data_IF_620111835724
#
_entry.id   IF_620111835724
#
_cell.length_a   1.000
_cell.length_b   1.000
_cell.length_c   1.000
_cell.angle_alpha   90.00
_cell.angle_beta   90.00
_cell.angle_gamma   90.00
#
_symmetry.space_group_name_H-M   'P 1'
#
loop_
_entity.id
_entity.type
_entity.pdbx_description
1 polymer ?
#
# COMPACT_ATOMS: atom_id res chain seq x y z
N UNK A 1 -15.83 -23.52 15.64
CA UNK A 1 -16.06 -22.44 14.64
C UNK A 1 -15.57 -21.01 14.67
N UNK A 2 -14.08 -21.33 14.04
CA UNK A 2 -12.92 -19.90 14.45
C UNK A 2 -13.73 -18.68 14.00
N UNK A 3 -13.85 -17.74 14.53
CA UNK A 3 -13.50 -16.35 13.64
C UNK A 3 -12.92 -16.14 12.61
N UNK A 4 -13.16 -17.07 11.36
CA UNK A 4 -12.79 -16.32 10.60
C UNK A 4 -12.40 -14.66 10.40
N UNK A 5 -11.46 -14.03 10.60
CA UNK A 5 -11.30 -12.83 10.41
C UNK A 5 -11.54 -12.65 9.40
N UNK A 6 -12.90 -11.91 8.42
CA UNK A 6 -13.41 -11.54 7.05
C UNK A 6 -11.90 -11.21 6.60
N UNK A 7 -10.93 -11.54 6.00
CA UNK A 7 -9.49 -10.75 5.87
C UNK A 7 -10.32 -9.54 4.78
N UNK A 8 -9.89 -8.04 5.74
CA UNK A 8 -10.29 -6.49 5.43
C UNK A 8 -9.62 -6.39 3.59
N UNK A 9 -10.48 -6.96 3.25
CA UNK A 9 -10.43 -6.48 1.65
C UNK A 9 -10.49 -4.96 1.09
N UNK A 10 -9.07 -4.46 -0.06
CA UNK A 10 -9.55 -3.02 0.08
C UNK A 10 -9.69 -3.15 -1.29
N UNK A 11 -10.73 -2.34 -1.41
CA UNK A 11 -11.35 -2.40 -3.42
C UNK A 11 -10.39 -0.64 -3.78
N UNK A 12 -10.20 -1.58 -5.28
CA UNK A 12 -9.36 -0.77 -5.81
C UNK A 12 -10.13 -0.32 -6.81
N UNK A 13 -11.39 -0.20 -6.91
CA UNK A 13 -12.25 0.20 -8.56
C UNK A 13 -12.86 1.49 -8.24
N UNK A 14 -12.67 2.03 -6.52
CA UNK A 14 -13.21 3.43 -6.15
C UNK A 14 -12.12 4.47 -5.96
N UNK A 15 -10.77 3.90 -6.25
CA UNK A 15 -9.70 5.08 -6.51
C UNK A 15 -9.54 5.94 -7.24
N UNK A 16 -9.15 7.14 -7.10
CA UNK A 16 -8.80 8.07 -8.53
C UNK A 16 -7.14 8.45 -8.35
N UNK A 17 -6.39 7.63 -7.89
CA UNK A 17 -4.94 7.73 -8.09
C UNK A 17 -4.35 7.00 -7.47
N UNK A 18 -3.02 6.61 -7.23
CA UNK A 18 -2.15 5.81 -6.20
C UNK A 18 -1.80 6.48 -5.07
N UNK A 19 -1.59 8.10 -4.95
CA UNK A 19 -1.43 8.32 -3.89
C UNK A 19 -2.67 8.16 -2.39
N UNK A 20 -4.07 8.09 -3.12
CA UNK A 20 -5.17 7.31 -2.06
C UNK A 20 -5.12 5.98 -2.14
N UNK A 21 -3.97 5.34 -2.64
CA UNK A 21 -3.97 4.01 -2.39
C UNK A 21 -2.86 3.21 -1.23
N UNK A 22 -1.75 4.68 -1.51
CA UNK A 22 -0.44 4.56 -0.77
C UNK A 22 -1.06 4.94 1.02
N UNK A 23 -1.87 6.23 0.87
CA UNK A 23 -2.61 6.75 1.79
C UNK A 23 -3.24 5.51 2.51
N UNK A 24 -4.63 5.11 1.71
CA UNK A 24 -5.49 3.91 2.40
C UNK A 24 -4.49 2.68 3.05
N UNK A 25 -3.05 2.52 2.46
CA UNK A 25 -2.26 1.08 2.72
C UNK A 25 -1.87 1.43 4.08
N UNK A 26 -1.12 2.81 4.60
CA UNK A 26 -0.77 3.31 5.15
C UNK A 26 -1.80 3.19 6.79
N UNK A 27 -2.53 4.22 6.18
CA UNK A 27 -4.00 3.97 7.67
C UNK A 27 -4.35 2.62 8.15
N UNK A 28 -3.86 1.66 7.07
CA UNK A 28 -5.03 0.41 7.91
C UNK A 28 -3.33 -0.15 7.97
N UNK A 29 -2.35 -0.13 7.89
CA UNK A 29 -1.24 -0.86 9.00
C UNK A 29 -0.50 0.35 10.52
N UNK A 30 -1.38 1.43 10.08
CA UNK A 30 -1.18 2.46 11.62
C UNK A 30 -2.45 1.94 12.41
N UNK A 31 -3.10 0.63 12.46
CA UNK A 31 -3.94 0.64 13.49
C UNK A 31 -3.27 -0.61 14.13
N UNK A 32 -2.16 -1.30 14.08
CA UNK A 32 -1.41 -1.74 14.67
C UNK A 32 0.40 -1.02 15.27
N UNK A 33 0.54 -0.74 13.92
CA UNK A 33 1.46 0.50 13.85
C UNK A 33 1.76 2.10 13.69
N UNK A 34 1.11 2.61 15.17
CA UNK A 34 0.69 4.02 15.32
C UNK A 34 1.58 4.79 14.58
N UNK A 35 3.52 4.92 15.00
CA UNK A 35 4.45 5.72 14.43
C UNK A 35 3.93 5.78 12.29
N UNK A 36 3.69 4.84 12.00
CA UNK A 36 3.68 4.72 10.39
C UNK A 36 3.17 6.25 9.75
N UNK A 37 2.00 6.01 10.69
CA UNK A 37 1.22 7.75 9.94
C UNK A 37 2.21 8.82 9.66
N UNK A 38 2.49 9.09 11.01
CA UNK A 38 3.71 9.77 11.41
C UNK A 38 5.06 10.03 10.04
N UNK A 39 5.45 8.70 10.06
CA UNK A 39 6.56 8.26 9.03
C UNK A 39 6.18 8.79 8.00
N UNK A 40 4.95 8.26 7.16
CA UNK A 40 4.10 8.33 5.81
C UNK A 40 4.38 9.68 5.42
N UNK A 41 3.97 10.93 6.11
CA UNK A 41 3.47 12.17 7.09
C UNK A 41 4.59 13.03 6.48
N UNK A 42 6.07 12.45 6.86
CA UNK A 42 7.26 13.65 6.60
C UNK A 42 8.13 12.69 6.19
N UNK A 43 7.38 11.26 5.12
CA UNK A 43 8.96 10.65 4.32
C UNK A 43 8.63 11.14 2.93
N UNK A 44 9.65 11.58 2.34
CA UNK A 44 10.10 11.33 0.42
C UNK A 44 9.82 9.89 0.12
N UNK A 45 8.96 10.31 -0.76
CA UNK A 45 8.51 8.80 -2.10
C UNK A 45 9.01 9.56 -2.76
N UNK A 46 10.42 8.78 -2.75
CA UNK A 46 11.86 9.04 -3.73
C UNK A 46 11.23 8.41 -5.15
N UNK A 47 10.71 7.62 -5.51
CA UNK A 47 10.43 6.81 -6.43
C UNK A 47 9.04 6.27 -7.03
N UNK A 48 8.06 6.15 -7.60
CA UNK A 48 7.06 5.12 -7.71
C UNK A 48 7.20 4.48 -9.49
N UNK A 49 6.62 2.87 -9.05
CA UNK A 49 6.66 2.15 -10.16
C UNK A 49 5.87 1.66 -10.02
N UNK A 50 5.21 1.20 -11.51
CA UNK A 50 4.19 0.41 -11.63
C UNK A 50 3.91 -0.56 -12.91
N UNK A 51 4.03 -1.41 -12.59
CA UNK A 51 3.77 -2.62 -14.04
C UNK A 51 2.47 -3.65 -13.97
N UNK A 52 2.31 -4.48 -14.77
CA UNK A 52 1.27 -5.52 -14.57
C UNK A 52 1.17 -6.70 -13.64
N UNK A 53 2.24 -6.44 -12.95
CA UNK A 53 2.82 -7.58 -11.77
C UNK A 53 2.35 -6.93 -10.36
N UNK A 54 2.31 -5.19 -10.55
CA UNK A 54 1.94 -4.95 -9.36
C UNK A 54 2.33 -3.19 -9.18
N UNK A 55 3.33 -2.50 -7.74
CA UNK A 55 3.16 -1.15 -8.01
C UNK A 55 4.03 -1.29 -6.37
N UNK A 56 4.78 -0.54 -6.43
CA UNK A 56 6.17 -0.08 -5.81
C UNK A 56 6.26 1.24 -5.19
N UNK A 57 6.58 1.81 -4.42
CA UNK A 57 6.99 3.11 -4.01
C UNK A 57 7.70 3.22 -3.23
N UNK A 58 9.29 3.36 -2.99
CA UNK A 58 10.35 3.54 -2.67
C UNK A 58 10.09 5.14 -1.77
N UNK A 59 10.60 4.96 -0.33
CA UNK A 59 9.90 6.21 0.50
C UNK A 59 11.43 5.98 1.49
N UNK A 60 12.16 7.92 1.83
CA UNK A 60 13.12 8.32 2.54
C UNK A 60 12.16 8.41 3.53
N UNK A 61 11.98 7.76 5.13
CA UNK A 61 11.82 8.85 5.83
C UNK A 61 13.17 9.70 6.43
N UNK A 62 13.20 10.36 7.20
CA UNK A 62 14.02 11.09 8.28
C UNK A 62 14.46 10.20 9.56
N UNK A 63 15.63 9.80 9.37
CA UNK A 63 16.39 8.97 10.52
C UNK A 63 16.08 9.32 11.50
N UNK A 64 15.75 10.38 12.13
CA UNK A 64 15.67 10.75 13.52
C UNK A 64 13.94 10.71 13.93
N UNK A 65 13.39 9.96 13.10
CA UNK A 65 11.55 9.36 13.70
C UNK A 65 11.99 8.66 15.00
N UNK A 66 11.12 8.75 15.14
CA UNK A 66 11.02 7.90 16.80
C UNK A 66 10.66 6.27 15.63
N UNK A 67 11.50 5.28 16.49
CA UNK A 67 11.41 3.69 15.35
C UNK A 67 10.50 2.96 15.99
N UNK A 68 10.06 2.48 14.77
CA UNK A 68 8.89 1.24 14.62
C UNK A 68 9.56 0.21 15.36
N UNK A 69 9.30 -0.45 16.03
CA UNK A 69 9.49 -1.77 17.05
C UNK A 69 9.79 -2.88 15.90
N UNK A 70 9.47 -3.06 14.58
CA UNK A 70 9.44 -4.24 13.75
C UNK A 70 10.44 -3.77 12.60
N UNK A 71 10.69 -4.97 12.07
CA UNK A 71 11.34 -4.63 11.05
C UNK A 71 10.82 -5.49 9.82
N UNK A 72 11.47 -5.43 8.51
CA UNK A 72 11.07 -6.21 7.46
C UNK A 72 9.31 -6.21 7.17
N UNK A 73 9.08 -7.00 6.17
CA UNK A 73 7.80 -7.02 6.05
C UNK A 73 6.36 -6.97 6.94
N UNK A 74 5.40 -6.44 6.40
CA UNK A 74 4.24 -6.49 6.98
C UNK A 74 3.14 -7.70 6.88
N UNK A 75 2.09 -7.93 7.29
CA UNK A 75 1.24 -8.72 7.00
C UNK A 75 0.80 -8.29 5.60
N UNK A 76 -0.12 -9.36 4.56
CA UNK A 76 -0.57 -8.96 3.49
C UNK A 76 -2.39 -8.11 3.72
N UNK A 77 -2.45 -7.05 3.13
CA UNK A 77 -3.59 -6.05 3.22
C UNK A 77 -4.12 -6.80 1.78
N UNK A 78 -5.12 -7.86 1.46
CA UNK A 78 -6.27 -7.95 0.44
C UNK A 78 -6.47 -7.08 -0.50
N UNK A 79 -6.07 -6.87 -1.91
CA UNK A 79 -6.23 -5.92 -2.33
C UNK A 79 -8.04 -6.41 -3.76
N UNK A 80 -8.61 -5.80 -3.84
CA UNK A 80 -10.22 -6.41 -4.28
C UNK A 80 -9.91 -5.53 -5.60
N UNK A 81 -10.56 -6.15 -6.95
CA UNK A 81 -10.87 -5.49 -8.18
C UNK A 81 -12.47 -5.98 -8.37
N UNK A 82 -13.46 -5.02 -8.76
CA UNK A 82 -14.41 -5.47 -8.85
C UNK A 82 -14.99 -6.52 -8.10
N UNK A 83 -15.01 -7.05 -7.15
CA UNK A 83 -15.48 -7.56 -5.88
C UNK A 83 -14.71 -9.35 -5.90
N UNK A 84 -13.34 -8.99 -7.00
CA UNK A 84 -12.58 -10.14 -7.05
C UNK A 84 -10.80 -9.97 -6.37
N UNK A 85 -10.46 -10.68 -5.35
CA UNK A 85 -9.16 -10.86 -5.07
C UNK A 85 -8.02 -11.26 -5.61
N UNK A 86 -7.64 -9.95 -6.11
CA UNK A 86 -6.53 -9.49 -7.05
C UNK A 86 -5.13 -9.99 -6.50
N UNK A 87 -4.86 -10.05 -5.20
CA UNK A 87 -3.26 -10.33 -4.65
C UNK A 87 -3.64 -9.57 -3.26
N UNK A 88 -2.29 -8.37 -2.94
CA UNK A 88 -1.92 -7.84 -1.96
C UNK A 88 -1.29 -6.62 -1.60
N UNK A 89 -1.39 -5.89 -0.84
CA UNK A 89 -0.30 -5.02 -0.55
C UNK A 89 0.25 -4.99 1.07
N UNK A 90 1.59 -4.06 0.65
CA UNK A 90 2.49 -4.55 2.22
C UNK A 90 3.45 -3.29 2.34
N UNK A 91 4.01 -3.47 3.43
CA UNK A 91 5.01 -2.48 3.69
C UNK A 91 5.86 -2.69 4.41
N UNK A 92 7.67 -2.21 4.10
CA UNK A 92 8.86 -2.75 4.51
C UNK A 92 9.06 -1.36 5.40
N UNK A 93 9.69 -1.85 6.29
CA UNK A 93 10.02 -1.14 7.88
C UNK A 93 11.81 -1.64 7.59
N UNK A 94 12.67 -0.88 7.87
CA UNK A 94 14.05 -0.79 7.27
C UNK A 94 14.58 0.05 8.37
N UNK A 95 15.53 -0.70 9.15
CA UNK A 95 15.56 0.38 11.14
C UNK A 95 14.92 0.93 11.55
N UNK A 96 13.37 0.29 11.89
CA UNK A 96 12.89 0.98 12.33
C UNK A 96 11.96 1.73 11.28
N UNK A 97 12.25 2.49 10.13
CA UNK A 97 11.84 3.24 9.47
C UNK A 97 11.42 2.92 8.07
N UNK A 98 9.74 3.85 7.98
CA UNK A 98 9.00 3.52 6.54
C UNK A 98 9.84 3.46 5.02
N UNK A 99 10.34 2.26 4.42
CA UNK A 99 11.12 2.12 3.71
C UNK A 99 10.29 1.99 2.25
N UNK A 100 9.37 1.13 1.75
CA UNK A 100 8.55 0.79 0.75
C UNK A 100 6.62 0.83 1.16
N UNK A 101 5.85 0.68 0.44
CA UNK A 101 5.06 0.34 -0.08
C UNK A 101 5.02 -0.39 -1.27
N UNK A 102 4.59 -1.92 -0.76
CA UNK A 102 4.21 -2.78 -1.89
C UNK A 102 3.48 -3.27 -2.31
N UNK A 103 1.98 -3.03 -3.62
CA UNK A 103 1.57 -4.01 -4.04
C UNK A 103 1.98 -4.92 -5.29
N UNK A 104 1.36 -6.19 -4.62
CA UNK A 104 1.20 -7.47 -6.23
C UNK A 104 -0.21 -8.11 -6.29
N UNK A 105 0.15 -8.37 -7.84
CA UNK A 105 -1.15 -9.22 -8.36
C UNK A 105 -0.85 -10.37 -8.69
N UNK A 106 -1.71 -11.48 -8.45
CA UNK A 106 -1.52 -12.81 -9.09
C UNK A 106 -1.51 -13.11 -9.94
N UNK A 107 -2.43 -12.29 -10.78
CA UNK A 107 -2.74 -12.41 -12.10
C UNK A 107 -2.06 -10.71 -13.00
N UNK A 108 -1.57 -10.80 -13.98
CA UNK A 108 -1.36 -9.64 -14.76
C UNK A 108 -2.71 -8.60 -14.93
N UNK A 109 -2.31 -7.19 -14.57
CA UNK A 109 -3.68 -6.43 -14.73
C UNK A 109 -3.05 -4.88 -14.56
N UNK A 110 -3.67 -4.09 -15.45
CA UNK A 110 -3.07 -2.78 -15.89
C UNK A 110 -3.68 -1.96 -14.59
N UNK A 111 -4.58 -2.24 -13.31
CA UNK A 111 -4.64 -1.12 -12.15
C UNK A 111 -4.04 -0.24 -12.15
N UNK A 112 -2.78 -0.77 -11.29
CA UNK A 112 -1.49 -0.04 -11.36
C UNK A 112 -1.03 1.17 -11.76
N UNK A 113 -0.75 0.70 -13.23
CA UNK A 113 -0.18 1.71 -14.48
C UNK A 113 -1.60 2.54 -14.14
N UNK A 114 -2.78 2.35 -14.38
CA UNK A 114 -4.02 3.28 -14.75
C UNK A 114 -3.81 4.15 -13.70
N UNK A 115 -3.49 3.89 -11.73
CA UNK A 115 -3.91 4.88 -11.08
C UNK A 115 -2.46 5.61 -10.91
N UNK A 116 -1.16 5.40 -11.67
CA UNK A 116 -0.03 5.62 -11.14
C UNK A 116 -0.11 7.06 -12.04
N UNK A 117 -1.04 6.61 -13.60
CA UNK A 117 -0.44 7.52 -14.68
C UNK A 117 -1.85 9.15 -14.87
N UNK A 118 -2.53 9.13 -13.55
CA UNK A 118 -2.83 10.00 -13.17
C UNK A 118 -3.86 10.73 -14.02
N UNK A 119 -4.97 9.95 -14.80
CA UNK A 119 -6.30 10.36 -15.11
C UNK A 119 -6.98 10.49 -13.68
N UNK A 120 -7.29 12.24 -13.49
CA UNK A 120 -8.23 12.15 -12.78
C UNK A 120 -10.31 11.54 -13.34
N UNK A 121 -9.94 10.49 -13.65
CA UNK A 121 -11.22 9.58 -13.47
C UNK A 121 -11.54 8.21 -13.12
N UNK A 122 -11.93 7.45 -12.46
CA UNK A 122 -12.32 6.56 -11.88
C UNK A 122 -11.88 5.47 -12.64
N UNK A 123 -10.86 4.20 -12.50
CA UNK A 123 -10.03 3.65 -13.44
C UNK A 123 -11.19 2.48 -13.89
N UNK A 124 -12.09 1.91 -13.35
CA UNK A 124 -13.39 1.35 -13.67
C UNK A 124 -14.65 1.72 -12.77
N UNK A 125 -15.46 1.86 -14.61
CA UNK A 125 -16.59 1.88 -14.53
C UNK A 125 -17.90 0.76 -13.84
#
# INVERSE_FOLDING_TARGET
MENQKLEQCFYLEHLINIQELEKKIIEYFSKEQKLLLDHFRHANIVSRKADKCGYFANIKTDPTRPKIQVNGFTNSLNLCLNGVMIGGAMIYIENGLLSMIECYSWDDNDIFIKLLSDTNKKVYS
#
